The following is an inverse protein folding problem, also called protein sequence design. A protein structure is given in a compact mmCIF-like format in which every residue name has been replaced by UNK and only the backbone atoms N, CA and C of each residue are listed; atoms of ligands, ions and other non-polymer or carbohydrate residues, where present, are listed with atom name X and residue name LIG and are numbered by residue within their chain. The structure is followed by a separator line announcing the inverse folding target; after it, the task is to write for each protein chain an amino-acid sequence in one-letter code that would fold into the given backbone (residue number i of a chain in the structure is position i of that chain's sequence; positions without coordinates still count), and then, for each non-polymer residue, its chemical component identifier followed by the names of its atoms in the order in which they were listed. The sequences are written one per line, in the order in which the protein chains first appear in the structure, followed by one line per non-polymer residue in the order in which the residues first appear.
data_IF_448085015860
#
_entry.id   IF_448085015860
#
_cell.length_a   1.000
_cell.length_b   1.000
_cell.length_c   1.000
_cell.angle_alpha   90.00
_cell.angle_beta   90.00
_cell.angle_gamma   90.00
#
_symmetry.space_group_name_H-M   'P 1'
#
loop_
_entity.id
_entity.type
_entity.pdbx_description
1 polymer ?
#
# COMPACT_ATOMS: atom_id res chain seq x y z
N UNK A 1 -3.90 -2.20 -6.92
CA UNK A 1 -4.65 -2.72 -6.19
C UNK A 1 -3.51 -2.58 -4.60
N UNK A 2 -3.85 -2.88 -3.17
CA UNK A 2 -3.06 -2.42 -2.03
C UNK A 2 -3.69 -3.87 -1.46
N UNK A 3 -3.14 -3.87 -0.14
CA UNK A 3 -2.78 -4.86 0.78
C UNK A 3 -4.18 -5.06 1.72
N UNK A 4 -4.39 -5.81 2.87
CA UNK A 4 -5.04 -5.40 4.61
C UNK A 4 -4.56 -4.35 4.78
N UNK A 5 -2.73 -3.66 4.83
CA UNK A 5 -2.22 -2.90 5.45
C UNK A 5 -2.47 -1.32 4.29
N UNK A 6 -3.50 -1.53 3.53
CA UNK A 6 -3.17 -0.31 2.22
C UNK A 6 -3.94 0.80 2.99
N UNK A 7 -4.59 1.31 3.73
CA UNK A 7 -5.31 2.25 3.88
C UNK A 7 -4.86 3.51 4.11
N UNK A 8 -3.59 3.93 4.26
CA UNK A 8 -2.95 5.06 4.01
C UNK A 8 -2.52 4.94 2.16
N UNK A 9 -2.41 3.78 1.30
CA UNK A 9 -2.28 4.04 -0.08
C UNK A 9 -3.42 4.32 -0.42
N UNK A 10 -4.72 4.02 0.03
CA UNK A 10 -6.03 4.09 -0.35
C UNK A 10 -6.23 5.92 -0.02
N UNK A 11 -6.28 6.19 1.18
CA UNK A 11 -6.08 7.70 1.12
C UNK A 11 -5.35 8.69 0.30
N UNK A 12 -4.08 8.58 0.44
CA UNK A 12 -3.37 8.92 -0.73
C UNK A 12 -3.69 8.95 -1.97
N UNK A 13 -4.46 7.74 -2.72
CA UNK A 13 -4.92 7.64 -3.51
C UNK A 13 -6.17 8.75 -3.78
N UNK A 14 -6.96 8.74 -2.62
CA UNK A 14 -8.04 10.07 -2.61
C UNK A 14 -9.48 9.29 -2.03
N UNK A 15 -9.30 8.12 -1.88
CA UNK A 15 -10.57 7.49 -0.90
C UNK A 15 -10.83 8.38 0.36
N UNK A 16 -12.48 8.98 0.27
CA UNK A 16 -12.66 9.52 1.57
C UNK A 16 -12.06 8.96 3.00
N UNK A 17 -11.37 9.66 3.85
CA UNK A 17 -11.07 8.87 5.15
C UNK A 17 -12.56 9.04 5.80
N UNK A 18 -13.53 9.37 5.76
CA UNK A 18 -14.78 9.11 6.64
C UNK A 18 -15.25 7.98 5.73
N UNK A 19 -15.91 7.67 4.74
CA UNK A 19 -16.05 6.57 3.75
C UNK A 19 -15.38 5.35 4.30
N UNK A 20 -13.47 6.04 4.42
CA UNK A 20 -12.82 4.44 4.87
C UNK A 20 -13.32 4.34 6.79
N UNK A 21 -13.13 5.13 7.07
CA UNK A 21 -13.35 4.96 8.96
C UNK A 21 -15.13 4.33 8.96
N UNK A 22 -16.29 4.32 8.23
CA UNK A 22 -17.36 3.96 7.80
C UNK A 22 -17.43 2.49 7.79
N UNK A 23 -16.41 2.09 6.43
CA UNK A 23 -16.34 0.59 6.33
C UNK A 23 -16.00 -0.24 7.31
N UNK A 24 -14.52 0.67 8.05
CA UNK A 24 -13.92 0.11 9.22
C UNK A 24 -15.00 -0.63 10.39
N UNK A 25 -15.77 0.12 10.24
CA UNK A 25 -17.19 -0.11 11.71
C UNK A 25 -18.48 -0.31 10.69
N UNK A 26 -18.17 -0.87 9.59
CA UNK A 26 -18.98 -1.74 8.95
C UNK A 26 -20.43 -1.59 9.14
N UNK A 27 -20.25 0.81 8.47
CA UNK A 27 -21.76 1.33 8.12
C UNK A 27 -22.03 1.23 7.00
N UNK A 28 -23.38 1.08 6.45
CA UNK A 28 -23.85 1.61 5.10
C UNK A 28 -23.21 2.84 3.91
N UNK A 29 -22.13 3.81 4.83
CA UNK A 29 -21.98 5.00 4.32
C UNK A 29 -20.11 4.29 3.80
N UNK A 30 -19.95 3.19 4.14
CA UNK A 30 -18.48 2.65 3.96
C UNK A 30 -18.49 3.18 2.42
N UNK A 31 -17.14 2.73 1.46
CA UNK A 31 -16.59 2.71 0.51
C UNK A 31 -16.98 1.38 0.00
N UNK A 32 -17.43 0.44 0.72
CA UNK A 32 -18.17 -0.77 0.02
C UNK A 32 -19.79 -1.40 1.22
N UNK A 33 -19.71 0.02 1.21
CA UNK A 33 -21.77 -0.08 1.87
C UNK A 33 -21.46 -1.00 3.09
N UNK A 34 -19.91 -1.27 3.87
CA UNK A 34 -19.89 -1.71 5.33
C UNK A 34 -19.66 -3.44 5.04
N UNK A 35 -19.75 -3.45 3.56
CA UNK A 35 -19.58 -4.96 3.45
C UNK A 35 -18.19 -5.62 3.15
N UNK A 36 -17.35 -4.95 3.57
CA UNK A 36 -16.08 -5.04 2.60
C UNK A 36 -15.06 -5.52 4.30
N UNK A 37 -15.60 -4.17 5.00
CA UNK A 37 -14.81 -4.12 6.48
C UNK A 37 -12.96 -3.47 6.02
N UNK A 38 -11.99 -4.21 6.90
CA UNK A 38 -11.19 -3.39 6.58
C UNK A 38 -10.29 -3.48 5.79
N UNK A 39 -10.09 -4.90 5.09
CA UNK A 39 -9.18 -5.60 4.31
C UNK A 39 -9.59 -5.30 2.90
N UNK A 40 -11.08 -4.71 2.69
CA UNK A 40 -11.47 -4.89 1.39
C UNK A 40 -11.89 -3.10 1.03
N UNK A 41 -11.03 -2.25 1.06
CA UNK A 41 -11.42 -0.79 0.26
C UNK A 41 -11.20 -0.82 -0.70
N UNK A 42 -12.12 -0.14 -1.63
CA UNK A 42 -12.23 -0.51 -2.62
C UNK A 42 -12.95 1.33 -3.64
N UNK A 43 -12.39 1.89 -4.24
CA UNK A 43 -13.19 3.02 -4.82
C UNK A 43 -12.50 2.91 -7.14
N UNK A 44 -13.73 2.84 -7.48
CA UNK A 44 -12.80 2.84 -9.13
C UNK A 44 -12.88 4.07 -9.63
N UNK A 45 -13.10 4.95 -8.87
CA UNK A 45 -13.23 6.58 -9.52
C UNK A 45 -11.95 7.49 -9.09
N UNK A 46 -11.50 6.44 -8.13
CA UNK A 46 -10.04 7.18 -7.74
C UNK A 46 -9.08 6.20 -8.06
N UNK A 47 -9.18 5.21 -9.08
CA UNK A 47 -8.87 4.07 -9.37
C UNK A 47 -7.93 3.24 -8.43
N UNK A 48 -8.85 2.46 -6.91
CA UNK A 48 -8.29 1.83 -6.25
C UNK A 48 -9.15 0.47 -6.62
N UNK A 49 -8.43 -0.76 -7.42
CA UNK A 49 -8.86 -1.29 -7.78
C UNK A 49 -9.20 -2.82 -6.81
N UNK A 50 -9.18 -2.03 -5.06
CA UNK A 50 -9.18 -3.01 -4.01
C UNK A 50 -7.87 -3.61 -3.45
N UNK A 51 -8.29 -3.16 -1.51
CA UNK A 51 -7.46 -3.71 -1.02
C UNK A 51 -7.67 -5.19 -1.18
N UNK A 52 -6.95 -5.99 -0.63
CA UNK A 52 -7.32 -7.67 -0.83
C UNK A 52 -6.65 -8.35 0.36
N UNK A 53 -7.42 -8.72 1.59
CA UNK A 53 -6.96 -10.03 2.54
C UNK A 53 -5.99 -11.03 1.85
N UNK A 54 -6.55 -11.63 0.44
CA UNK A 54 -5.63 -12.98 0.07
C UNK A 54 -4.15 -12.05 -0.09
N UNK A 55 -3.10 -13.26 0.47
CA UNK A 55 -1.84 -12.45 0.20
C UNK A 55 -1.29 -12.79 -1.60
N UNK A 56 -0.90 -11.71 -2.77
CA UNK A 56 -0.38 -11.90 -3.16
C UNK A 56 -1.62 -11.79 -4.08
N UNK A 57 -2.88 -11.64 -4.17
CA UNK A 57 -4.06 -11.44 -4.66
C UNK A 57 -4.01 -10.53 -5.71
N UNK A 58 -3.45 -9.29 -5.52
CA UNK A 58 -3.56 -8.33 -5.77
C UNK A 58 -3.00 -7.84 -6.79
N UNK A 59 -1.80 -8.68 -7.49
CA UNK A 59 -0.81 -8.89 -8.31
C UNK A 59 -1.39 -9.10 -9.97
N UNK A 60 -2.16 -10.27 -10.08
CA UNK A 60 -2.70 -10.42 -11.36
C UNK A 60 -3.97 -9.47 -11.62
N UNK A 61 -4.60 -8.80 -10.34
CA UNK A 61 -5.71 -7.81 -11.09
C UNK A 61 -4.30 -6.69 -11.47
N UNK A 62 -3.51 -6.53 -10.91
CA UNK A 62 -3.12 -5.22 -11.38
C UNK A 62 -2.59 -5.17 -13.10
N UNK A 63 -1.97 -6.58 -13.20
CA UNK A 63 -1.28 -7.10 -14.50
C UNK A 63 -2.50 -6.75 -15.33
N UNK A 64 -3.40 -7.38 -14.97
CA UNK A 64 -4.56 -7.58 -15.76
C UNK A 64 -4.90 -5.99 -15.81
N UNK A 65 -5.28 -5.28 -15.38
CA UNK A 65 -5.45 -3.55 -15.29
C UNK A 65 -4.31 -3.07 -16.59
N UNK A 66 -3.07 -3.20 -16.30
CA UNK A 66 -2.18 -2.36 -17.00
C UNK A 66 -2.15 -2.97 -18.60
N UNK A 67 -2.46 -4.39 -18.65
CA UNK A 67 -2.57 -5.32 -19.77
C UNK A 67 -3.74 -4.18 -20.43
N UNK A 68 -4.94 -3.97 -19.88
CA UNK A 68 -6.15 -3.27 -20.31
C UNK A 68 -5.57 -2.13 -20.64
N UNK A 69 -4.74 -1.39 -19.77
CA UNK A 69 -4.02 -0.34 -20.05
C UNK A 69 -3.35 0.03 -21.91
N UNK A 70 -2.40 -0.90 -21.62
CA UNK A 70 -1.68 -0.64 -23.06
C UNK A 70 -2.52 -1.12 -24.26
N UNK A 71 -3.62 -2.55 -23.98
CA UNK A 71 -4.35 -2.49 -24.92
C UNK A 71 -5.29 -1.24 -25.70
N UNK A 72 -5.54 -0.69 -24.85
CA UNK A 72 -6.58 0.58 -25.00
C UNK A 72 -5.75 1.29 -25.24
N UNK A 73 -4.79 1.59 -24.73
CA UNK A 73 -3.68 2.90 -25.51
C UNK A 73 -4.15 4.08 -24.45
N UNK A 74 -4.17 3.59 -23.46
CA UNK A 74 -4.46 4.66 -21.99
C UNK A 74 -3.97 5.60 -21.68
N UNK A 75 -2.33 4.97 -21.74
CA UNK A 75 -1.67 5.45 -21.20
C UNK A 75 -1.51 5.12 -19.79
N UNK A 76 -2.66 4.62 -18.74
CA UNK A 76 -2.73 4.48 -17.37
C UNK A 76 -1.24 3.22 -17.02
N UNK A 77 -0.81 3.17 -15.49
CA UNK A 77 -0.09 2.52 -15.50
C UNK A 77 -0.23 1.64 -14.24
N UNK A 78 -0.61 0.61 -13.53
CA UNK A 78 -1.40 0.08 -12.59
C UNK A 78 -0.30 -0.47 -11.76
N UNK A 79 -0.82 -0.47 -10.23
CA UNK A 79 0.34 -0.22 -9.00
C UNK A 79 0.02 -1.77 -8.38
N UNK A 80 0.86 -2.94 -7.89
CA UNK A 80 0.60 -3.88 -6.94
C UNK A 80 1.31 -3.62 -5.77
N UNK A 81 0.72 -3.00 -4.51
CA UNK A 81 1.17 -2.59 -3.48
C UNK A 81 1.29 -4.04 -2.88
N UNK A 82 1.99 -4.49 -2.17
CA UNK A 82 2.27 -5.88 -1.45
C UNK A 82 3.36 -5.80 -0.14
N UNK A 83 3.36 -6.68 0.74
CA UNK A 83 4.19 -7.08 1.73
C UNK A 83 5.66 -8.17 1.12
N UNK A 84 6.87 -8.17 1.94
CA UNK A 84 7.61 -8.87 1.96
C UNK A 84 7.37 -10.46 1.37
N UNK A 85 6.49 -10.89 2.44
CA UNK A 85 6.20 -12.18 2.43
C UNK A 85 5.57 -12.86 0.89
N UNK A 86 4.85 -11.90 0.49
CA UNK A 86 4.22 -12.27 -0.73
C UNK A 86 4.57 -12.48 -1.89
N UNK A 87 5.91 -12.31 -1.73
CA UNK A 87 7.17 -12.77 -2.99
C UNK A 87 7.02 -14.11 -3.20
N UNK A 88 6.96 -14.75 -1.76
CA UNK A 88 6.29 -16.17 -1.66
C UNK A 88 5.19 -16.77 -2.57
N UNK A 89 4.42 -15.96 -2.95
CA UNK A 89 2.89 -16.57 -3.77
C UNK A 89 2.99 -17.12 -5.05
N UNK A 90 2.41 -17.77 -5.23
CA UNK A 90 2.40 -18.62 -6.67
C UNK A 90 2.00 -17.16 -7.49
N UNK A 91 0.64 -16.95 -7.23
CA UNK A 91 -0.34 -15.83 -7.67
C UNK A 91 0.81 -14.66 -8.00
N UNK A 92 1.39 -14.32 -7.29
CA UNK A 92 2.84 -13.02 -7.48
C UNK A 92 3.22 -13.27 -8.45
N UNK A 93 4.48 -14.59 -7.89
CA UNK A 93 5.32 -14.86 -9.03
C UNK A 93 4.87 -15.27 -10.48
N UNK A 94 3.64 -15.83 -10.62
CA UNK A 94 3.37 -15.77 -12.20
C UNK A 94 2.99 -14.61 -12.80
N UNK A 95 2.48 -13.38 -11.88
CA UNK A 95 2.18 -12.26 -12.17
C UNK A 95 3.55 -11.41 -13.11
N UNK A 96 4.42 -11.28 -11.84
CA UNK A 96 5.93 -11.25 -12.39
C UNK A 96 6.15 -11.26 -13.77
N UNK A 97 6.12 -12.78 -14.07
CA UNK A 97 6.24 -13.69 -15.11
C UNK A 97 5.58 -12.78 -16.35
N UNK A 98 4.35 -12.97 -16.15
CA UNK A 98 3.77 -12.47 -17.24
C UNK A 98 3.65 -11.20 -17.55
N UNK A 99 3.80 -10.15 -16.43
CA UNK A 99 3.90 -8.86 -17.04
C UNK A 99 5.28 -8.45 -17.54
N UNK A 100 6.50 -9.27 -17.29
CA UNK A 100 7.66 -9.40 -18.12
C UNK A 100 7.05 -10.02 -19.38
N UNK A 101 6.81 -10.78 -19.61
CA UNK A 101 6.67 -11.68 -21.07
C UNK A 101 5.77 -10.57 -22.06
N UNK A 102 4.41 -9.77 -21.30
CA UNK A 102 3.43 -9.13 -22.13
C UNK A 102 4.35 -7.41 -22.00
N UNK A 103 5.86 -7.36 -21.25
CA UNK A 103 5.90 -6.04 -21.59
C UNK A 103 4.53 -4.76 -21.00
N UNK A 104 3.67 -5.24 -19.57
CA UNK A 104 2.92 -4.51 -19.19
C UNK A 104 3.23 -3.62 -18.61
N UNK A 105 2.28 -2.38 -18.54
CA UNK A 105 2.91 -0.95 -17.89
C UNK A 105 2.37 -1.00 -16.56
N UNK A 106 3.19 -1.80 -15.49
CA UNK A 106 2.65 -2.19 -14.17
C UNK A 106 4.06 -1.87 -13.38
N UNK A 107 3.96 -1.54 -11.96
CA UNK A 107 4.77 -1.40 -11.04
C UNK A 107 4.25 -2.15 -9.46
N UNK A 108 5.34 -2.85 -9.41
CA UNK A 108 5.53 -3.60 -8.54
C UNK A 108 5.89 -3.28 -7.19
N UNK A 109 5.59 -2.75 -6.13
CA UNK A 109 5.71 -2.09 -5.08
C UNK A 109 5.82 -2.96 -3.58
N UNK A 110 6.70 -3.16 -3.19
CA UNK A 110 7.04 -4.19 -2.15
C UNK A 110 7.62 -3.24 -1.28
N UNK A 111 6.92 -2.99 0.20
CA UNK A 111 7.21 -2.87 1.40
C UNK A 111 7.36 -3.27 2.45
N UNK A 112 8.64 -3.67 2.26
CA UNK A 112 9.92 -4.83 2.31
C UNK A 112 9.51 -4.71 4.58
N UNK A 113 8.93 -4.76 5.68
CA UNK A 113 9.23 -4.48 6.66
C UNK A 113 9.93 -5.07 7.66
N UNK A 114 10.43 -6.66 6.73
CA UNK A 114 11.70 -7.47 7.08
C UNK A 114 10.34 -8.38 7.82
N UNK A 115 9.03 -8.84 8.17
CA UNK A 115 8.79 -9.59 8.93
C UNK A 115 7.58 -10.51 7.72
N UNK A 116 7.46 -11.42 7.50
CA UNK A 116 6.08 -11.61 7.09
C UNK A 116 5.13 -12.86 8.11
N UNK A 117 4.29 -11.67 8.74
CA UNK A 117 3.56 -12.13 10.17
C UNK A 117 4.71 -12.33 11.30
N UNK A 118 5.21 -13.58 11.36
CA UNK A 118 6.13 -13.91 12.64
C UNK A 118 7.54 -14.00 12.11
N UNK A 119 7.47 -14.55 10.71
CA UNK A 119 8.79 -15.04 10.03
C UNK A 119 9.82 -13.59 9.19
N UNK A 120 10.76 -13.57 9.52
CA UNK A 120 12.04 -13.02 9.02
C UNK A 120 11.83 -13.36 7.70
N UNK A 121 11.79 -12.39 7.24
CA UNK A 121 11.99 -12.47 5.11
C UNK A 121 12.94 -13.30 4.86
N UNK A 122 14.33 -13.13 5.32
CA UNK A 122 15.73 -13.76 5.54
C UNK A 122 15.63 -14.73 5.57
N UNK A 123 14.66 -15.52 6.39
CA UNK A 123 14.43 -17.03 6.17
C UNK A 123 13.63 -17.65 5.14
N UNK A 124 13.06 -16.77 4.05
CA UNK A 124 11.98 -17.04 3.60
C UNK A 124 12.69 -17.09 1.83
N UNK A 125 13.69 -16.67 1.86
CA UNK A 125 14.23 -16.29 0.00
C UNK A 125 15.85 -16.56 -0.16
N UNK A 126 16.30 -16.77 -0.41
CA UNK A 126 17.41 -17.32 -1.11
C UNK A 126 18.47 -16.18 -1.72
N UNK A 127 18.10 -14.71 -1.66
CA UNK A 127 18.62 -13.88 -2.65
C UNK A 127 19.17 -12.91 -0.77
N UNK A 128 19.69 -12.22 -1.47
CA UNK A 128 20.04 -10.65 -0.40
C UNK A 128 19.09 -10.09 -0.58
N UNK A 129 18.28 -9.59 -1.01
CA UNK A 129 16.66 -8.63 -1.43
C UNK A 129 16.26 -9.15 -2.15
N UNK A 130 14.73 -8.57 -2.30
CA UNK A 130 14.05 -9.14 -2.78
C UNK A 130 13.78 -8.52 -4.59
N UNK A 131 14.51 -6.96 -4.60
CA UNK A 131 14.69 -6.65 -5.72
C UNK A 131 15.84 -7.57 -6.58
N UNK A 132 17.04 -8.44 -6.41
CA UNK A 132 18.06 -9.18 -6.83
C UNK A 132 17.05 -10.47 -7.20
N UNK A 133 15.81 -10.92 -6.47
CA UNK A 133 15.15 -11.74 -6.95
C UNK A 133 14.04 -11.75 -8.10
N UNK A 134 13.68 -10.33 -7.76
CA UNK A 134 12.18 -9.64 -8.93
C UNK A 134 13.69 -9.95 -10.35
N UNK A 135 14.58 -9.41 -10.51
CA UNK A 135 15.36 -9.27 -11.10
C UNK A 135 15.67 -10.30 -11.78
N UNK A 136 15.56 -11.32 -11.66
CA UNK A 136 15.49 -12.94 -12.30
C UNK A 136 14.42 -12.75 -13.39
N UNK A 137 13.43 -12.11 -13.61
CA UNK A 137 12.60 -12.29 -14.54
C UNK A 137 12.98 -11.03 -15.80
N UNK A 138 14.04 -10.26 -15.76
CA UNK A 138 14.67 -9.52 -17.29
C UNK A 138 13.90 -8.24 -17.19
N UNK A 139 13.46 -7.41 -16.01
CA UNK A 139 12.82 -6.27 -16.06
C UNK A 139 13.76 -5.41 -14.53
N UNK A 140 13.66 -3.88 -14.88
CA UNK A 140 14.06 -2.81 -13.90
C UNK A 140 13.98 -3.48 -11.95
N UNK A 141 14.62 -3.29 -11.57
CA UNK A 141 14.34 -3.46 -10.53
C UNK A 141 15.24 -1.90 -9.73
N UNK A 142 15.01 -1.65 -8.25
CA UNK A 142 14.91 -0.48 -7.13
C UNK A 142 14.84 -1.12 -5.97
N UNK A 143 16.04 -0.73 -5.48
CA UNK A 143 15.93 -0.90 -3.82
C UNK A 143 15.89 0.85 -3.25
N UNK A 144 14.92 0.70 -2.17
CA UNK A 144 15.11 2.74 -1.82
C UNK A 144 14.35 2.18 -0.29
N UNK A 145 15.08 3.46 0.53
CA UNK A 145 14.34 3.86 1.48
C UNK A 145 13.33 4.25 1.90
N UNK A 146 12.42 3.31 2.30
CA UNK A 146 10.74 3.23 2.30
C UNK A 146 10.29 4.07 3.65
N UNK A 147 11.36 4.52 4.68
CA UNK A 147 11.27 5.31 5.41
C UNK A 147 11.61 7.16 4.84
N UNK A 148 12.22 6.98 3.81
CA UNK A 148 12.33 8.61 3.04
C UNK A 148 11.01 8.71 2.49
N UNK A 149 10.18 9.70 2.83
CA UNK A 149 9.02 10.16 1.47
C UNK A 149 9.49 10.86 0.36
N UNK A 150 10.42 11.78 0.31
CA UNK A 150 11.43 12.04 -1.26
C UNK A 150 11.71 11.01 -2.03
N UNK A 151 12.82 10.00 -1.31
CA UNK A 151 13.05 9.02 -2.04
C UNK A 151 11.85 7.94 -2.70
N UNK A 152 11.58 7.44 -1.97
CA UNK A 152 10.29 6.60 -1.92
C UNK A 152 9.41 7.76 -3.33
N UNK A 153 8.94 9.06 -3.38
CA UNK A 153 8.26 9.90 -4.56
C UNK A 153 8.51 9.79 -5.89
N UNK A 154 10.68 9.57 -5.39
CA UNK A 154 10.88 9.82 -6.86
C UNK A 154 11.55 8.77 -7.57
N UNK A 155 11.66 7.87 -7.20
CA UNK A 155 12.06 5.97 -7.34
C UNK A 155 10.73 5.99 -8.35
N UNK A 156 8.87 5.87 -7.16
CA UNK A 156 7.97 5.54 -7.33
C UNK A 156 7.87 6.40 -9.44
N UNK A 157 7.85 7.77 -8.85
CA UNK A 157 7.94 8.69 -10.21
C UNK A 157 8.48 8.36 -10.95
N UNK A 158 9.58 7.69 -11.36
CA UNK A 158 10.21 7.69 -12.42
C UNK A 158 10.44 5.84 -12.69
N UNK A 159 9.77 5.03 -11.91
CA UNK A 159 9.48 3.74 -12.26
C UNK A 159 7.88 4.19 -13.26
N UNK A 160 7.17 4.58 -12.91
CA UNK A 160 5.88 4.72 -13.16
C UNK A 160 6.06 5.68 -15.08
N UNK A 161 6.87 6.61 -14.82
CA UNK A 161 7.29 7.09 -16.05
C UNK A 161 7.48 5.98 -17.16
N UNK A 162 8.88 5.32 -16.75
CA UNK A 162 9.40 3.88 -17.30
C UNK A 162 8.54 3.07 -18.13
N UNK A 163 7.93 2.39 -16.72
CA UNK A 163 6.50 1.94 -17.34
C UNK A 163 5.47 2.66 -18.35
N UNK A 164 5.27 3.38 -18.28
CA UNK A 164 4.37 4.45 -18.74
C UNK A 164 4.41 4.52 -20.61
N UNK A 165 6.11 5.08 -20.39
CA UNK A 165 6.87 4.99 -21.71
C UNK A 165 7.34 3.82 -22.17
N UNK A 166 6.83 2.60 -22.03
CA UNK A 166 6.94 1.14 -22.83
C UNK A 166 7.99 0.47 -22.43
N UNK A 167 8.67 1.03 -21.14
CA UNK A 167 10.13 0.33 -21.16
C UNK A 167 9.47 -1.26 -20.21
N UNK A 168 8.66 -1.23 -20.15
CA UNK A 168 8.02 -2.55 -19.50
C UNK A 168 7.85 -2.47 -17.90
N UNK A 169 7.66 -3.75 -17.31
CA UNK A 169 7.45 -3.08 -15.96
C UNK A 169 8.52 -3.37 -15.09
N UNK A 170 7.93 -2.75 -13.56
CA UNK A 170 9.55 -2.23 -12.62
C UNK A 170 8.80 -2.75 -11.38
N UNK A 171 10.13 -3.04 -10.60
CA UNK A 171 9.80 -3.40 -9.22
C UNK A 171 10.40 -2.92 -8.06
N UNK A 172 9.88 -2.22 -7.20
CA UNK A 172 10.95 -1.59 -6.12
C UNK A 172 10.61 -2.03 -4.80
N UNK A 173 11.49 -2.36 -4.30
CA UNK A 173 11.37 -2.49 -2.83
C UNK A 173 11.74 -1.66 -1.56
N UNK A 174 10.93 -1.12 -1.12
CA UNK A 174 10.67 0.03 -0.39
C UNK A 174 11.30 -1.02 0.65
N UNK A 175 12.24 -0.28 1.63
CA UNK A 175 12.85 -1.29 2.97
C UNK A 175 12.25 -0.24 4.18
N UNK A 176 11.50 -1.10 4.61
CA UNK A 176 10.52 -0.55 5.87
C UNK A 176 10.34 -1.19 7.26
N UNK A 177 9.50 -0.97 8.27
CA UNK A 177 9.49 -1.57 9.47
C UNK A 177 8.30 -1.34 10.02
N UNK A 178 7.62 -2.58 10.26
CA UNK A 178 6.62 -2.62 11.14
C UNK A 178 6.74 -2.17 12.41
N UNK A 179 6.23 -1.43 13.21
CA UNK A 179 6.33 -0.76 14.41
C UNK A 179 5.65 -1.47 15.27
N UNK A 180 4.38 -1.87 15.04
CA UNK A 180 3.53 -2.48 15.97
C UNK A 180 3.63 -4.15 15.00
N UNK A 181 2.80 -4.66 15.70
CA UNK A 181 2.53 -6.60 16.22
C UNK A 181 1.97 -6.39 14.69
N UNK A 182 2.28 -7.83 14.14
CA UNK A 182 1.15 -7.88 13.24
C UNK A 182 -0.38 -7.54 12.94
N UNK A 183 -0.87 -8.09 14.47
CA UNK A 183 -2.19 -7.91 14.55
C UNK A 183 -2.37 -7.04 15.61
N UNK A 184 -3.45 -6.72 16.26
CA UNK A 184 -3.60 -6.35 17.66
C UNK A 184 -4.38 -7.26 18.64
N UNK A 185 -2.95 -7.14 19.93
CA UNK A 185 -2.70 -8.14 21.08
C UNK A 185 -1.54 -9.04 20.27
N UNK A 186 -1.16 -9.22 19.21
CA UNK A 186 0.27 -9.41 18.90
C UNK A 186 1.64 -9.12 19.93
N UNK A 187 1.71 -10.56 21.09
CA UNK A 187 3.14 -10.41 22.09
C UNK A 187 4.64 -10.04 21.42
N UNK A 188 4.89 -10.47 19.88
CA UNK A 188 6.06 -9.70 19.15
C UNK A 188 7.25 -10.84 19.76
N UNK A 189 6.92 -11.81 20.35
CA UNK A 189 8.49 -12.78 20.46
C UNK A 189 9.21 -13.28 19.68
N UNK A 190 8.94 -12.79 17.98
CA UNK A 190 9.77 -12.67 17.06
C UNK A 190 10.75 -11.96 16.93
N UNK A 191 11.12 -10.86 17.96
CA UNK A 191 11.81 -9.50 17.27
C UNK A 191 12.26 -8.84 18.62
N UNK A 192 13.88 -8.44 18.79
CA UNK A 192 13.70 -7.66 20.03
C UNK A 192 13.21 -6.06 20.01
N UNK A 193 13.36 -5.34 21.37
CA UNK A 193 12.08 -4.42 21.40
C UNK A 193 13.82 -3.84 21.17
N UNK A 194 15.13 -3.71 20.75
CA UNK A 194 15.97 -2.64 20.50
C UNK A 194 15.88 -3.02 19.11
N UNK A 195 15.55 -3.63 18.59
CA UNK A 195 15.23 -3.96 16.84
C UNK A 195 14.10 -2.42 16.39
N UNK A 196 12.84 -2.96 17.52
CA UNK A 196 11.69 -1.70 17.33
C UNK A 196 12.54 -0.29 17.54
N UNK A 197 13.46 -0.52 18.91
CA UNK A 197 14.10 1.16 19.01
C UNK A 197 14.59 1.75 17.81
N UNK A 198 14.78 0.98 17.17
CA UNK A 198 16.28 1.61 16.07
C UNK A 198 15.73 2.13 15.30
N UNK A 199 14.53 1.32 14.77
CA UNK A 199 13.19 1.65 13.67
C UNK A 199 12.40 2.69 13.87
N UNK A 200 12.20 2.72 15.13
CA UNK A 200 11.20 3.82 15.33
C UNK A 200 12.00 5.13 15.41
N UNK A 201 12.89 5.36 15.90
CA UNK A 201 13.72 6.77 15.82
C UNK A 201 14.38 7.32 14.83
N UNK A 202 13.91 6.71 13.87
CA UNK A 202 13.69 7.11 12.78
C UNK A 202 12.50 7.48 11.58
N UNK A 203 11.81 6.74 12.75
CA UNK A 203 9.84 7.14 11.53
C UNK A 203 9.42 7.73 11.14
N UNK A 204 9.07 8.10 9.90
CA UNK A 204 9.15 9.58 9.33
C UNK A 204 7.94 10.59 9.68
N UNK A 205 6.92 9.91 10.27
CA UNK A 205 5.90 10.71 10.76
C UNK A 205 6.42 11.59 12.32
N UNK A 206 7.88 11.10 12.87
CA UNK A 206 8.22 12.17 14.05
C UNK A 206 9.45 12.69 13.18
N UNK A 207 10.39 11.94 12.18
CA UNK A 207 11.42 12.39 12.06
C UNK A 207 11.28 13.74 10.53
N UNK A 208 10.66 13.32 9.81
CA UNK A 208 10.51 14.21 8.43
C UNK A 208 10.20 15.95 8.97
N UNK A 209 9.19 16.16 10.02
CA UNK A 209 8.80 17.56 9.95
C UNK A 209 10.36 18.60 10.60
N UNK A 210 11.31 17.60 11.02
CA UNK A 210 12.47 18.63 11.18
C UNK A 210 13.34 18.81 9.90
N UNK A 211 12.84 18.12 9.29
CA UNK A 211 13.65 17.85 7.73
C UNK A 211 12.91 18.69 7.11
N UNK A 212 11.88 19.22 7.07
CA UNK A 212 11.15 20.26 6.72
C UNK A 212 11.17 21.51 6.72
N UNK A 213 11.67 21.99 8.13
CA UNK A 213 12.13 22.91 8.94
C UNK A 213 13.78 23.33 7.87
N UNK A 214 14.72 22.54 8.13
CA UNK A 214 16.20 22.47 7.97
C UNK A 214 16.84 22.37 6.78
N UNK A 215 15.44 21.92 5.43
CA UNK A 215 16.08 21.56 3.90
C UNK A 215 15.04 21.94 3.41
N UNK A 216 13.69 22.69 3.54
CA UNK A 216 12.88 22.88 2.80
C UNK A 216 12.33 24.67 3.19
N UNK A 217 12.74 24.90 4.22
CA UNK A 217 12.52 26.03 4.76
C UNK A 217 10.72 26.24 5.56
N UNK A 218 10.21 25.32 6.18
CA UNK A 218 9.08 25.47 6.49
C UNK A 218 8.89 25.69 7.85
N UNK A 219 8.34 26.55 8.49
CA UNK A 219 8.31 26.70 9.80
C UNK A 219 7.98 26.26 10.81
N UNK A 220 8.32 25.98 12.15
CA UNK A 220 7.41 25.33 13.27
C UNK A 220 6.22 25.19 13.53
N UNK A 221 5.79 26.84 13.03
CA UNK A 221 3.96 26.65 13.29
C UNK A 221 3.40 26.39 12.08
N UNK A 222 3.43 26.18 10.95
CA UNK A 222 3.28 25.31 9.90
C UNK A 222 2.80 24.16 9.83
N UNK A 223 3.86 23.57 10.62
CA UNK A 223 3.82 22.17 10.65
C UNK A 223 2.94 21.36 12.08
N UNK A 224 2.37 23.01 13.06
CA UNK A 224 1.86 22.36 13.91
C UNK A 224 0.24 22.83 13.64
N UNK A 225 0.17 23.70 12.43
CA UNK A 225 -0.93 23.96 11.99
C UNK A 225 -1.36 22.58 11.43
N UNK A 226 -1.13 22.09 10.22
CA UNK A 226 -0.84 20.66 9.88
C UNK A 226 -1.42 19.79 11.08
N UNK A 227 -0.83 19.65 11.39
CA UNK A 227 -1.48 18.32 13.12
C UNK A 227 -2.36 19.08 13.27
N UNK A 228 -2.76 20.38 13.92
CA UNK A 228 -4.34 20.92 14.24
C UNK A 228 -5.25 20.58 13.33
N UNK A 229 -5.06 20.76 11.70
CA UNK A 229 -5.59 20.35 10.81
C UNK A 229 -6.24 18.75 11.09
N UNK A 230 -5.51 18.16 11.01
CA UNK A 230 -5.36 17.03 10.89
C UNK A 230 -6.03 15.98 11.99
N UNK A 231 -5.80 16.52 13.02
CA UNK A 231 -6.58 16.19 14.68
C UNK A 231 -7.98 16.88 14.63
N UNK A 232 -8.22 17.61 13.78
CA UNK A 232 -9.54 18.44 13.85
C UNK A 232 -10.37 17.38 12.60
N UNK A 233 -9.58 16.96 11.57
CA UNK A 233 -10.40 16.33 10.50
C UNK A 233 -10.59 14.98 11.12
N UNK A 234 -9.60 14.54 11.87
CA UNK A 234 -10.02 12.74 12.63
C UNK A 234 -11.12 12.69 13.56
N UNK A 235 -11.20 13.63 14.52
CA UNK A 235 -12.58 13.56 14.78
C UNK A 235 -14.21 14.26 14.20
N UNK A 236 -13.74 14.51 12.81
CA UNK A 236 -15.23 14.42 12.08
C UNK A 236 -15.29 12.92 11.21
N UNK A 237 -13.89 12.70 11.24
CA UNK A 237 -14.07 11.15 10.66
C UNK A 237 -14.77 10.31 11.77
N UNK A 238 -14.50 10.00 12.67
CA UNK A 238 -14.97 9.34 13.66
C UNK A 238 -16.11 9.85 13.98
N UNK A 239 -16.72 11.54 14.16
CA UNK A 239 -18.05 11.33 13.91
C UNK A 239 -19.14 10.97 13.30
N UNK A 240 -18.56 11.07 11.66
CA UNK A 240 -19.07 10.79 10.72
C UNK A 240 -19.41 9.26 10.59
N UNK A 241 -18.52 8.75 10.61
CA UNK A 241 -17.95 7.35 11.19
C UNK A 241 -19.16 6.66 11.92
N UNK A 242 -18.95 6.93 13.63
CA UNK A 242 -20.47 6.69 14.60
C UNK A 242 -21.52 6.89 14.11
N UNK A 243 -21.88 8.27 13.41
CA UNK A 243 -22.88 8.42 13.22
C UNK A 243 -23.78 8.07 12.40
N UNK A 244 -22.86 6.97 11.06
CA UNK A 244 -23.67 6.48 9.73
C UNK A 244 -24.34 5.42 10.55
N UNK A 245 -25.76 5.04 9.41
CA UNK A 245 -26.46 4.13 9.59
C UNK A 245 -25.50 2.80 9.67
N UNK A 246 -26.09 1.81 10.20
CA UNK A 246 -25.84 0.40 9.53
C UNK A 246 -26.51 0.06 8.35
N UNK A 247 -26.21 -1.14 7.61
CA UNK A 247 -27.07 -1.48 6.48
C UNK A 247 -27.73 -1.91 6.70
N UNK A 248 -28.81 -1.98 5.69
CA UNK A 248 -30.36 -2.84 6.27
C UNK A 248 -30.01 -4.73 5.78
N UNK A 249 -30.53 -5.53 6.60
CA UNK A 249 -30.29 -6.46 6.68
C UNK A 249 -30.48 -7.33 5.16
N UNK A 250 -32.28 -6.41 4.70
CA UNK A 250 -32.31 -7.07 3.07
C UNK A 250 -31.05 -6.90 2.40
N UNK A 251 -30.45 -5.86 2.69
CA UNK A 251 -29.14 -5.29 1.81
C UNK A 251 -28.04 -6.43 1.40
N UNK A 252 -28.10 -7.83 2.15
CA UNK A 252 -27.09 -8.81 2.44
C UNK A 252 -26.83 -9.46 1.11
N UNK A 253 -28.03 -9.77 0.68
CA UNK A 253 -28.20 -10.16 -1.10
C UNK A 253 -27.83 -9.50 -2.23
N UNK A 254 -27.72 -7.91 -2.01
CA UNK A 254 -27.46 -7.18 -3.25
C UNK A 254 -25.90 -6.99 -3.66
N UNK A 255 -25.73 -6.92 -4.82
CA UNK A 255 -24.40 -7.15 -5.32
C UNK A 255 -23.68 -8.23 -5.18
N UNK A 256 -24.06 -9.55 -4.88
CA UNK A 256 -23.65 -10.74 -5.48
C UNK A 256 -23.51 -11.18 -6.90
N UNK A 257 -24.86 -10.41 -7.69
CA UNK A 257 -24.81 -10.68 -9.25
C UNK A 257 -24.96 -9.20 -9.54
N UNK A 258 -25.65 -8.61 -10.89
CA UNK A 258 -25.93 -7.46 -10.96
C UNK A 258 -27.49 -7.32 -11.52
#
# INVERSE_FOLDING_TARGET
TCTYRGHGQAIAKGLDPKEGMAELLGRRTGCSQGKGGSMHYTDLTVGLLGENAIVGAGAPIAVGAALRAKLDKTGQVAMSVFGDGAINQAALLESLNLAAAWQAPVVFFCENNLYSEMTPIQNMIGTATLAERAAGFGWTTMTVDGYDPIAVYEATSEAVEHARNGGGPVFIEAMTYRLFGHMVGDTEPYRSKEEVAEWRARDPITAFPQRLIDEFGFSPNEIAEIDAEVAVEMEEIKRFALQSPWPDVSEIAEHVFA
#
